data_IF_803795700142
#
_entry.id   IF_803795700142
#
_cell.length_a   1.000
_cell.length_b   1.000
_cell.length_c   1.000
_cell.angle_alpha   90.00
_cell.angle_beta   90.00
_cell.angle_gamma   90.00
#
_symmetry.space_group_name_H-M   'P 1'
#
loop_
_entity.id
_entity.type
_entity.pdbx_description
1 polymer ?
#
# COMPACT_ATOMS: atom_id res chain seq x y z
N UNK A 1 4.43 16.52 -16.45
CA UNK A 1 2.69 16.62 -15.86
C UNK A 1 1.87 14.86 -16.50
N UNK A 2 2.13 14.15 -15.33
CA UNK A 2 0.20 13.21 -15.81
C UNK A 2 0.38 13.04 -14.62
N UNK A 3 -1.33 13.77 -14.60
CA UNK A 3 -2.27 12.98 -13.29
C UNK A 3 -3.44 11.89 -13.70
N UNK A 4 -2.59 10.79 -14.26
CA UNK A 4 -4.08 9.72 -13.64
C UNK A 4 -5.02 10.02 -13.25
N UNK A 5 -6.00 10.22 -13.37
CA UNK A 5 -7.56 10.73 -13.11
C UNK A 5 -8.16 8.91 -12.97
N UNK A 6 -7.98 8.38 -11.83
CA UNK A 6 -8.71 6.94 -11.87
C UNK A 6 -9.76 7.70 -10.63
N UNK A 7 -11.50 7.61 -11.56
CA UNK A 7 -12.43 7.79 -10.66
C UNK A 7 -12.78 6.19 -10.16
N UNK A 8 -12.61 6.30 -9.01
CA UNK A 8 -13.03 5.17 -8.29
C UNK A 8 -13.93 6.23 -7.07
N UNK A 9 -15.34 5.49 -6.75
CA UNK A 9 -16.08 5.89 -5.63
C UNK A 9 -15.28 6.08 -4.12
N UNK A 10 -16.02 7.58 -3.65
CA UNK A 10 -14.70 7.08 -2.14
C UNK A 10 -16.00 6.95 -1.18
N UNK A 11 -15.19 6.18 -0.20
CA UNK A 11 -15.93 5.26 0.88
C UNK A 11 -16.35 5.66 2.20
N UNK A 12 -15.55 7.35 2.42
CA UNK A 12 -16.62 7.75 3.73
C UNK A 12 -17.11 9.00 3.05
N UNK A 13 -17.87 9.57 4.06
CA UNK A 13 -18.17 10.89 3.67
C UNK A 13 -17.16 12.10 3.97
N UNK A 14 -17.22 13.41 3.30
CA UNK A 14 -16.04 14.00 2.96
C UNK A 14 -16.32 14.85 4.50
N UNK A 15 -15.08 14.51 5.33
CA UNK A 15 -14.36 15.35 6.14
C UNK A 15 -14.12 16.08 5.64
N UNK A 16 -14.46 17.82 5.36
CA UNK A 16 -13.39 18.91 4.97
C UNK A 16 -12.91 19.76 6.29
N UNK A 17 -11.78 19.31 6.41
CA UNK A 17 -10.83 20.26 6.93
C UNK A 17 -10.02 20.60 5.95
N UNK A 18 -9.98 21.89 5.63
CA UNK A 18 -8.72 22.15 5.08
C UNK A 18 -8.28 22.26 3.61
N UNK A 19 -9.10 22.26 2.89
CA UNK A 19 -8.99 22.45 1.07
C UNK A 19 -7.92 21.94 0.53
N UNK A 20 -7.41 21.28 0.98
CA UNK A 20 -6.20 20.12 0.19
C UNK A 20 -6.57 19.17 0.63
N UNK A 21 -7.00 18.46 -1.05
CA UNK A 21 -7.84 17.21 -0.82
C UNK A 21 -6.71 15.78 -0.80
N UNK A 22 -5.57 15.96 0.92
CA UNK A 22 -4.53 14.74 1.18
C UNK A 22 -5.62 13.38 1.13
N UNK A 23 -5.62 12.76 0.08
CA UNK A 23 -6.08 11.27 0.60
C UNK A 23 -5.55 10.95 1.82
N UNK A 24 -6.95 10.29 2.83
CA UNK A 24 -7.01 10.04 4.23
C UNK A 24 -5.40 9.01 3.80
N UNK A 25 -4.64 8.74 5.28
CA UNK A 25 -3.59 7.76 5.05
C UNK A 25 -4.29 6.29 4.95
N UNK A 26 -5.84 5.94 5.49
CA UNK A 26 -6.77 5.09 4.69
C UNK A 26 -6.39 4.42 3.48
N UNK A 27 -6.73 5.78 2.40
CA UNK A 27 -7.14 5.22 1.18
C UNK A 27 -5.34 5.47 0.33
N UNK A 28 -4.65 5.95 0.64
CA UNK A 28 -3.49 6.03 0.08
C UNK A 28 -2.90 4.18 0.48
N UNK A 29 -3.57 3.73 2.17
CA UNK A 29 -2.73 2.46 2.58
C UNK A 29 -3.54 1.45 1.44
N UNK A 30 -4.68 1.72 1.11
CA UNK A 30 -5.48 0.61 0.70
C UNK A 30 -4.93 1.24 -1.24
N UNK A 31 -4.56 1.99 -1.36
CA UNK A 31 -3.91 1.95 -3.34
C UNK A 31 -2.61 1.69 -3.22
N UNK A 32 -1.66 1.51 -2.32
CA UNK A 32 -0.78 1.07 -2.40
C UNK A 32 -0.78 -0.54 -2.33
N UNK A 33 -1.84 -1.25 -1.52
CA UNK A 33 -2.25 -2.48 -1.66
C UNK A 33 -2.80 -3.05 -2.77
N UNK A 34 -3.25 -2.21 -3.64
CA UNK A 34 -3.84 -2.23 -4.86
C UNK A 34 -2.99 -1.87 -5.99
N UNK A 35 -2.03 -1.01 -6.20
CA UNK A 35 -0.90 -1.09 -7.18
C UNK A 35 -0.20 -2.15 -6.79
N UNK A 36 0.33 -2.99 -5.55
CA UNK A 36 1.00 -3.89 -5.38
C UNK A 36 0.73 -5.31 -6.14
N UNK A 37 -0.67 -5.45 -6.05
CA UNK A 37 -1.75 -6.39 -6.47
C UNK A 37 -1.47 -6.84 -7.81
N UNK A 38 -1.76 -5.20 -8.64
CA UNK A 38 -1.71 -5.13 -10.12
C UNK A 38 -0.36 -5.14 -10.67
N UNK A 39 0.82 -4.82 -9.90
CA UNK A 39 1.90 -4.46 -10.95
C UNK A 39 3.30 -4.67 -10.18
N UNK A 40 3.10 -4.59 -8.68
CA UNK A 40 4.35 -4.88 -8.17
C UNK A 40 5.11 -3.82 -7.79
N UNK A 41 5.23 -2.26 -8.34
CA UNK A 41 6.51 -1.79 -8.62
C UNK A 41 7.36 -1.87 -7.20
N UNK A 42 8.70 -1.85 -7.30
CA UNK A 42 9.75 -1.51 -5.72
C UNK A 42 8.96 -0.59 -5.15
N UNK A 43 8.60 1.12 -5.50
CA UNK A 43 8.29 1.64 -5.18
C UNK A 43 7.23 1.78 -4.36
N UNK A 44 5.95 1.04 -4.38
CA UNK A 44 4.90 1.03 -4.03
C UNK A 44 5.29 0.04 -2.72
N UNK A 45 5.60 -1.01 -2.73
CA UNK A 45 6.45 -1.71 -1.28
C UNK A 45 7.29 -0.85 -0.19
N UNK A 46 7.84 0.03 -0.74
CA UNK A 46 8.56 0.87 -0.01
C UNK A 46 7.83 2.28 0.53
N UNK A 47 6.50 2.84 0.17
CA UNK A 47 5.63 3.66 0.57
C UNK A 47 4.87 2.98 1.78
N UNK A 48 4.68 0.98 1.29
CA UNK A 48 3.66 0.80 2.03
C UNK A 48 4.67 0.40 3.30
N UNK A 49 5.86 0.37 3.02
CA UNK A 49 6.27 -0.32 4.18
C UNK A 49 6.39 1.19 5.24
N UNK A 50 6.58 2.46 5.01
CA UNK A 50 6.56 3.36 5.22
C UNK A 50 5.16 3.97 6.37
N UNK A 51 4.30 3.50 5.48
CA UNK A 51 2.93 3.54 6.09
C UNK A 51 2.21 2.32 7.39
N UNK A 52 3.26 1.24 6.98
CA UNK A 52 3.01 0.11 7.83
C UNK A 52 4.01 0.38 9.20
N UNK A 53 4.78 1.33 9.27
CA UNK A 53 5.69 1.50 10.54
C UNK A 53 4.01 2.72 10.99
N UNK A 54 3.19 2.91 10.81
CA UNK A 54 2.70 3.75 11.84
C UNK A 54 1.25 3.00 11.81
N UNK A 55 0.70 2.21 11.20
CA UNK A 55 -0.60 1.22 10.91
C UNK A 55 -0.41 -0.34 10.74
N UNK A 56 -1.54 -1.01 11.54
CA UNK A 56 -1.47 -2.54 11.23
C UNK A 56 -1.66 -2.57 9.82
N UNK A 57 -1.01 -3.40 9.27
CA UNK A 57 -1.34 -4.54 7.91
C UNK A 57 -2.84 -4.94 7.61
N UNK A 58 -3.17 -5.24 9.10
CA UNK A 58 -4.76 -6.13 8.93
C UNK A 58 -5.88 -4.62 9.11
N UNK A 59 -5.75 -3.57 9.31
CA UNK A 59 -6.36 -2.47 8.84
C UNK A 59 -6.59 -2.00 7.68
N UNK A 60 -4.71 -2.13 6.63
CA UNK A 60 -4.85 -1.93 6.04
C UNK A 60 -5.57 -2.42 4.88
N UNK A 61 -5.34 -3.57 4.55
CA UNK A 61 -6.12 -5.16 3.99
C UNK A 61 -7.55 -4.60 4.32
N UNK A 62 -8.04 -4.72 5.46
CA UNK A 62 -9.71 -3.75 5.39
C UNK A 62 -10.24 -2.72 4.79
N UNK A 63 -9.56 -1.69 4.91
CA UNK A 63 -9.40 -0.59 3.75
C UNK A 63 -9.33 -1.04 2.44
N UNK A 64 -8.54 -1.67 1.65
CA UNK A 64 -8.25 -2.65 0.60
C UNK A 64 -9.98 -2.71 0.18
N UNK A 65 -10.30 -4.10 1.07
CA UNK A 65 -11.40 -4.69 0.59
C UNK A 65 -12.58 -4.32 0.34
N UNK A 66 -12.60 -3.03 1.71
CA UNK A 66 -13.58 -1.89 1.55
C UNK A 66 -14.29 -1.32 0.23
N UNK A 67 -12.83 -0.53 -0.68
CA UNK A 67 -12.34 0.18 -1.45
C UNK A 67 -12.52 -0.62 -2.52
N UNK A 68 -12.14 -1.78 -3.10
CA UNK A 68 -12.02 -2.41 -4.31
C UNK A 68 -12.35 -3.85 -3.55
N UNK A 69 -14.01 -3.79 -4.06
CA UNK A 69 -14.71 -5.02 -3.64
C UNK A 69 -14.69 -6.24 -4.10
N UNK A 70 -13.98 -6.20 -5.42
CA UNK A 70 -13.89 -6.70 -6.20
C UNK A 70 -11.83 -7.37 -6.38
N UNK A 71 -11.37 -6.94 -5.55
CA UNK A 71 -10.15 -7.08 -5.19
C UNK A 71 -9.71 -8.24 -3.53
N UNK A 72 -9.47 -8.73 -4.46
CA UNK A 72 -9.32 -10.62 -3.34
C UNK A 72 -8.45 -10.25 -2.32
N UNK A 73 -8.69 -10.46 -1.09
CA UNK A 73 -7.70 -10.07 0.40
C UNK A 73 -6.76 -10.81 -0.39
N UNK A 74 -6.65 -12.31 -0.61
CA UNK A 74 -5.76 -13.38 -0.57
C UNK A 74 -5.03 -13.05 -1.87
N UNK A 75 -5.71 -12.72 -2.97
CA UNK A 75 -4.66 -11.97 -3.95
C UNK A 75 -3.48 -11.33 -3.65
N UNK A 76 -4.30 -9.91 -2.98
CA UNK A 76 -3.44 -8.83 -2.47
C UNK A 76 -1.91 -9.60 -1.46
N UNK A 77 -2.63 -10.45 -0.60
CA UNK A 77 -1.67 -10.99 1.05
C UNK A 77 -0.61 -12.14 -0.25
N UNK A 78 -0.72 -12.79 -1.21
CA UNK A 78 0.03 -13.20 -1.95
C UNK A 78 1.13 -12.49 -2.67
N UNK A 79 0.48 -11.28 -3.28
CA UNK A 79 1.08 -10.24 -3.84
C UNK A 79 1.75 -9.19 -2.97
N UNK A 80 1.61 -9.24 -1.55
CA UNK A 80 2.81 -8.65 -1.21
C UNK A 80 3.89 -9.26 -0.52
N UNK A 81 3.73 -10.41 -0.93
CA UNK A 81 4.89 -11.62 -0.30
C UNK A 81 5.75 -11.93 -1.50
N UNK A 82 5.44 -11.50 -2.72
CA UNK A 82 6.28 -11.40 -4.24
C UNK A 82 7.06 -10.43 -4.99
N UNK A 83 7.95 -10.76 -4.88
CA UNK A 83 8.97 -9.43 -4.85
C UNK A 83 9.95 -10.13 -5.81
N UNK A 84 9.48 -10.79 -6.71
CA UNK A 84 11.01 -11.24 -7.21
C UNK A 84 10.80 -9.83 -8.66
N UNK A 85 9.78 -9.39 -8.99
CA UNK A 85 9.25 -8.41 -10.34
C UNK A 85 10.26 -6.98 -9.57
N UNK A 86 9.85 -6.77 -7.96
CA UNK A 86 10.62 -5.31 -7.61
C UNK A 86 11.74 -5.68 -7.56
N UNK A 87 12.41 -6.73 -7.47
CA UNK A 87 13.74 -6.68 -7.01
C UNK A 87 14.75 -6.85 -8.16
N UNK A 88 14.14 -6.96 -9.08
CA UNK A 88 15.22 -5.91 -10.49
C UNK A 88 15.11 -4.52 -10.85
N UNK A 89 14.13 -3.96 -10.40
CA UNK A 89 13.47 -2.55 -9.91
C UNK A 89 14.94 -1.67 -9.13
N UNK A 90 14.99 -0.39 -9.87
CA UNK A 90 16.45 0.58 -8.84
C UNK A 90 15.42 0.66 -7.57
N UNK A 91 16.23 0.99 -6.55
CA UNK A 91 15.80 1.44 -5.07
C UNK A 91 15.05 3.27 -5.91
N UNK A 92 14.40 3.25 -4.93
CA UNK A 92 13.64 4.82 -4.77
C UNK A 92 14.52 5.60 -3.74
N UNK A 93 14.53 6.69 -4.28
CA UNK A 93 15.03 8.37 -2.68
C UNK A 93 13.73 7.86 -1.72
N UNK A 94 14.38 7.44 -0.72
CA UNK A 94 13.31 7.54 0.28
C UNK A 94 13.60 8.83 1.03
N UNK A 95 12.70 8.99 2.19
CA UNK A 95 12.78 9.98 3.23
C UNK A 95 14.23 9.04 4.56
N UNK A 96 14.07 7.85 4.73
CA UNK A 96 14.55 7.30 5.91
C UNK A 96 15.53 6.67 5.71
N UNK A 97 16.22 6.34 4.09
CA UNK A 97 17.37 5.79 4.15
C UNK A 97 17.11 4.55 4.05
N UNK A 98 15.95 3.84 4.42
CA UNK A 98 16.03 2.27 4.07
C UNK A 98 15.99 1.62 2.88
N UNK A 99 16.61 0.56 3.23
CA UNK A 99 17.22 -0.42 2.20
C UNK A 99 16.14 -1.50 1.91
N UNK A 100 16.34 -1.77 0.40
CA UNK A 100 14.93 -3.26 0.47
C UNK A 100 14.96 -4.12 0.97
N UNK A 101 16.31 -4.16 2.02
CA UNK A 101 15.92 -5.70 2.88
C UNK A 101 14.57 -5.41 4.02
N UNK A 102 15.55 -4.32 4.65
CA UNK A 102 14.51 -3.96 5.43
C UNK A 102 12.93 -3.77 5.24
N UNK A 103 12.80 -3.07 3.93
CA UNK A 103 11.58 -3.00 3.22
C UNK A 103 10.86 -4.59 3.23
N UNK A 104 11.65 -5.52 2.71
CA UNK A 104 10.90 -7.18 2.87
C UNK A 104 10.79 -7.58 4.16
N UNK A 105 11.60 -7.36 5.25
CA UNK A 105 11.44 -7.49 6.46
C UNK A 105 10.56 -6.92 7.19
N UNK A 106 9.97 -5.66 7.15
CA UNK A 106 9.09 -4.46 7.39
C UNK A 106 7.29 -5.95 6.91
N UNK A 107 7.31 -5.93 5.67
CA UNK A 107 6.80 -6.34 4.76
C UNK A 107 5.74 -8.09 5.46
N UNK A 108 6.75 -8.46 5.27
CA UNK A 108 7.16 -9.83 5.76
C UNK A 108 6.75 -10.11 7.70
N UNK A 109 6.88 -9.17 8.12
CA UNK A 109 6.87 -9.32 9.58
C UNK A 109 5.12 -8.76 9.66
N UNK A 110 4.43 -7.50 9.04
CA UNK A 110 3.61 -7.28 9.04
C UNK A 110 2.09 -8.55 8.52
N UNK A 111 2.63 -9.44 7.29
CA UNK A 111 2.26 -10.31 6.90
C UNK A 111 1.74 -11.24 8.09
N UNK A 112 3.16 -12.18 8.64
CA UNK A 112 3.31 -12.57 10.23
C UNK A 112 1.96 -12.76 11.03
N UNK A 113 2.00 -10.64 11.41
CA UNK A 113 1.14 -10.57 12.60
C UNK A 113 -0.16 -10.50 12.04
N UNK A 114 -0.40 -10.77 10.80
CA UNK A 114 -2.00 -11.37 10.16
C UNK A 114 -2.36 -12.50 10.22
N UNK A 115 -1.59 -13.47 10.36
CA UNK A 115 -1.81 -14.42 10.64
C UNK A 115 -1.94 -15.33 11.86
N UNK A 116 -1.20 -14.73 12.87
CA UNK A 116 -1.33 -15.00 14.15
C UNK A 116 -2.17 -14.09 15.08
#
# INVERSE_FOLDING_TARGET
MDILRHRYPLLDELVVEDKIKLWSVRDIAAAKISAITNHGAKKDFYDLAEILSHLSLESALAWFEKKYPSGERLMAMKSLSWFEDADSEPDPRTLRDLNWIQVKEIILRSLREVFG
#
